data_IF_241273859765
#
_entry.id   IF_241273859765
#
_cell.length_a   1.000
_cell.length_b   1.000
_cell.length_c   1.000
_cell.angle_alpha   90.00
_cell.angle_beta   90.00
_cell.angle_gamma   90.00
#
_symmetry.space_group_name_H-M   'P 1'
#
loop_
_entity.id
_entity.type
_entity.pdbx_description
1 polymer ?
#
# COMPACT_ATOMS: atom_id res chain seq x y z
N UNK A 1 4.09 9.99 51.39
CA UNK A 1 4.69 8.88 50.93
C UNK A 1 3.87 8.53 50.06
N UNK A 2 4.66 8.55 48.83
CA UNK A 2 4.33 8.25 47.50
C UNK A 2 4.23 6.18 46.98
N UNK A 3 3.00 6.15 47.09
CA UNK A 3 2.46 4.38 47.20
C UNK A 3 3.17 3.87 45.73
N UNK A 4 4.73 3.52 45.65
CA UNK A 4 4.90 3.22 44.55
C UNK A 4 3.69 1.75 44.44
N UNK A 5 2.63 2.05 43.76
CA UNK A 5 1.70 0.44 43.35
C UNK A 5 2.89 -0.29 42.16
N UNK A 6 3.32 -1.25 42.74
CA UNK A 6 3.81 -2.10 41.77
C UNK A 6 3.16 -2.68 41.08
N UNK A 7 3.55 -2.88 39.76
CA UNK A 7 3.05 -3.43 38.67
C UNK A 7 2.93 -4.95 38.78
N UNK A 8 2.03 -5.55 38.93
CA UNK A 8 2.11 -7.01 39.74
C UNK A 8 2.41 -7.63 38.22
N UNK A 9 3.32 -8.51 38.06
CA UNK A 9 3.31 -9.34 36.99
C UNK A 9 2.93 -10.24 36.44
N UNK A 10 1.38 -10.01 36.71
CA UNK A 10 0.27 -11.12 35.69
C UNK A 10 -0.03 -9.89 35.09
N UNK A 11 0.02 -8.56 35.35
CA UNK A 11 -0.46 -7.13 34.81
C UNK A 11 0.24 -7.38 33.17
N UNK A 12 1.19 -7.37 33.82
CA UNK A 12 2.88 -6.87 32.23
C UNK A 12 2.72 -8.35 31.28
N UNK A 13 2.32 -9.58 32.24
CA UNK A 13 2.18 -10.55 31.16
C UNK A 13 1.20 -10.66 30.23
N UNK A 14 -0.12 -10.25 30.97
CA UNK A 14 -1.80 -10.62 29.77
C UNK A 14 -1.81 -9.32 28.99
N UNK A 15 -0.64 -8.23 29.17
CA UNK A 15 -0.70 -7.05 27.90
C UNK A 15 0.28 -7.27 26.93
N UNK A 16 1.82 -8.15 27.31
CA UNK A 16 2.66 -8.50 26.53
C UNK A 16 1.91 -9.96 25.47
N UNK A 17 0.85 -10.57 25.93
CA UNK A 17 0.36 -11.70 25.53
C UNK A 17 -0.86 -11.25 23.97
N UNK A 18 -1.35 -9.76 24.77
CA UNK A 18 -2.60 -9.40 23.74
C UNK A 18 -2.14 -9.04 22.36
N UNK A 19 -0.77 -7.55 22.66
CA UNK A 19 -0.16 -6.85 21.81
C UNK A 19 0.31 -8.18 20.84
N UNK A 20 1.02 -9.45 21.41
CA UNK A 20 1.69 -10.80 20.46
C UNK A 20 0.27 -11.42 19.49
N UNK A 21 -0.92 -11.42 20.42
CA UNK A 21 -1.82 -11.67 19.37
C UNK A 21 -2.04 -10.97 18.18
N UNK A 22 -2.28 -9.50 18.87
CA UNK A 22 -2.31 -8.36 17.92
C UNK A 22 -1.42 -8.33 16.66
N UNK A 23 -0.22 -8.20 16.60
CA UNK A 23 0.53 -8.17 16.66
C UNK A 23 0.92 -9.16 14.85
N UNK A 24 0.53 -10.43 15.56
CA UNK A 24 0.46 -11.80 14.37
C UNK A 24 -0.66 -11.54 13.36
N UNK A 25 -1.05 -11.19 13.65
CA UNK A 25 -2.36 -10.66 12.28
C UNK A 25 -1.97 -9.72 11.74
N UNK A 26 -1.43 -8.61 12.12
CA UNK A 26 -1.81 -7.47 11.80
C UNK A 26 0.09 -7.04 10.83
N UNK A 27 1.05 -8.05 11.17
CA UNK A 27 2.14 -7.63 10.01
C UNK A 27 2.16 -8.32 9.25
N UNK A 28 1.29 -9.74 9.12
CA UNK A 28 1.05 -10.38 7.30
C UNK A 28 0.05 -9.89 6.54
N UNK A 29 -0.89 -9.05 7.40
CA UNK A 29 -1.61 -8.59 6.20
C UNK A 29 -1.47 -7.14 6.17
N UNK A 30 -0.57 -6.13 7.20
CA UNK A 30 0.02 -4.81 6.32
C UNK A 30 1.18 -5.00 5.42
N UNK A 31 1.91 -6.61 5.36
CA UNK A 31 3.04 -6.58 4.11
C UNK A 31 1.84 -6.75 2.58
N UNK A 32 0.68 -7.53 2.95
CA UNK A 32 -0.01 -7.65 1.79
C UNK A 32 -0.26 -6.10 1.05
N UNK A 33 -1.53 -5.42 2.47
CA UNK A 33 -1.82 -4.02 2.23
C UNK A 33 -0.85 -3.30 1.13
N UNK A 34 0.39 -3.33 2.00
CA UNK A 34 1.40 -2.39 0.81
C UNK A 34 1.79 -2.45 -0.35
N UNK A 35 2.22 -4.15 -0.33
CA UNK A 35 1.90 -4.53 -2.45
C UNK A 35 0.64 -3.98 -2.65
N UNK A 36 -0.25 -4.18 -2.24
CA UNK A 36 -2.22 -3.98 -2.50
C UNK A 36 -1.68 -2.13 -3.21
N UNK A 37 -1.01 -1.50 -2.01
CA UNK A 37 -1.44 -0.14 -2.35
C UNK A 37 0.25 0.26 -3.70
N UNK A 38 0.86 -0.37 -3.60
CA UNK A 38 1.81 0.29 -5.03
C UNK A 38 1.02 -0.45 -6.38
N UNK A 39 0.92 -1.75 -6.62
CA UNK A 39 -0.18 -2.20 -7.12
C UNK A 39 -1.24 -1.10 -7.62
N UNK A 40 -2.33 -0.71 -7.10
CA UNK A 40 -3.10 0.60 -7.55
C UNK A 40 -2.17 2.25 -7.76
N UNK A 41 -1.55 2.43 -7.12
CA UNK A 41 -0.66 3.72 -7.74
C UNK A 41 0.38 3.22 -8.57
N UNK A 42 0.51 1.93 -8.94
CA UNK A 42 1.26 1.92 -10.70
C UNK A 42 0.09 1.81 -11.46
N UNK A 43 -0.88 1.25 -11.26
CA UNK A 43 -2.47 1.11 -12.26
C UNK A 43 -3.06 2.41 -12.18
N UNK A 44 -2.78 2.80 -11.63
CA UNK A 44 -3.45 4.75 -11.50
C UNK A 44 -2.72 5.98 -12.54
N UNK A 45 -0.84 5.39 -12.13
CA UNK A 45 -0.08 5.78 -13.38
C UNK A 45 -0.49 5.79 -14.53
N UNK A 46 -0.21 4.30 -14.85
CA UNK A 46 -0.90 3.79 -16.36
C UNK A 46 -2.13 4.69 -16.86
N UNK A 47 -2.97 4.42 -16.11
CA UNK A 47 -4.34 4.95 -16.04
C UNK A 47 -4.19 6.31 -16.97
N UNK A 48 -3.79 6.99 -16.08
CA UNK A 48 -3.62 8.73 -16.67
C UNK A 48 -2.60 8.53 -17.50
N UNK A 49 -1.50 7.87 -17.87
CA UNK A 49 -0.75 7.55 -19.33
C UNK A 49 -1.50 7.38 -20.53
N UNK A 50 -2.64 6.16 -20.02
CA UNK A 50 -3.48 5.68 -21.35
C UNK A 50 -4.51 6.80 -21.76
N UNK A 51 -4.81 7.42 -20.13
CA UNK A 51 -5.74 8.66 -20.67
C UNK A 51 -5.42 10.34 -21.58
N UNK A 52 -4.22 10.22 -21.33
CA UNK A 52 -3.48 11.53 -21.76
C UNK A 52 -2.92 11.36 -23.29
N UNK A 53 -2.68 9.70 -23.32
CA UNK A 53 -2.67 9.71 -24.96
C UNK A 53 -4.03 9.52 -25.96
N UNK A 54 -4.79 8.56 -24.94
CA UNK A 54 -6.51 8.69 -25.78
C UNK A 54 -6.66 10.40 -26.18
N UNK A 55 -6.41 11.05 -25.18
CA UNK A 55 -7.00 12.50 -25.11
C UNK A 55 -6.04 13.28 -26.33
N UNK A 56 -4.54 12.88 -26.79
CA UNK A 56 -4.02 13.48 -27.38
C UNK A 56 -4.51 12.86 -29.16
N UNK A 57 -4.59 11.51 -29.14
CA UNK A 57 -5.81 10.93 -30.31
C UNK A 57 -6.81 11.72 -30.45
N UNK A 58 -7.46 12.17 -30.17
CA UNK A 58 -8.77 12.71 -30.40
C UNK A 58 -8.62 14.52 -30.87
N UNK A 59 -7.42 14.65 -30.48
CA UNK A 59 -7.06 15.84 -30.55
C UNK A 59 -6.21 16.05 -31.99
N UNK A 60 -5.70 14.89 -32.22
CA UNK A 60 -5.03 14.88 -33.25
C UNK A 60 -5.66 13.72 -34.79
N UNK A 61 -7.34 14.19 -35.21
CA UNK A 61 -7.47 13.35 -36.20
C UNK A 61 -7.15 12.04 -35.97
N UNK A 62 -7.52 11.34 -34.68
CA UNK A 62 -7.64 10.34 -34.63
C UNK A 62 -6.14 9.06 -34.98
N UNK A 63 -4.74 9.78 -34.97
CA UNK A 63 -4.10 9.72 -35.46
C UNK A 63 -2.90 9.60 -33.99
N UNK A 64 -2.63 7.90 -33.85
CA UNK A 64 -1.48 7.81 -33.52
C UNK A 64 -0.42 8.10 -33.91
N UNK A 65 0.70 8.61 -32.50
CA UNK A 65 1.99 8.82 -32.59
C UNK A 65 2.72 7.62 -32.61
N UNK A 66 3.25 7.31 -33.98
CA UNK A 66 4.18 6.18 -34.75
C UNK A 66 5.33 6.05 -33.92
N UNK A 67 5.03 5.87 -32.23
CA UNK A 67 6.23 5.38 -31.51
C UNK A 67 7.05 3.94 -31.69
N UNK A 68 7.67 4.06 -32.99
CA UNK A 68 8.42 2.37 -32.79
C UNK A 68 9.03 1.86 -31.35
N UNK A 69 7.66 1.48 -31.26
CA UNK A 69 7.98 0.24 -29.95
C UNK A 69 8.98 -0.55 -30.07
N UNK A 70 10.52 -0.78 -29.87
CA UNK A 70 11.32 -1.50 -30.34
C UNK A 70 10.81 -3.06 -29.38
N UNK A 71 9.94 -3.74 -29.95
CA UNK A 71 10.38 -5.31 -29.46
C UNK A 71 11.83 -6.16 -29.84
N UNK A 72 12.46 -5.85 -29.52
CA UNK A 72 13.48 -7.12 -29.12
C UNK A 72 13.30 -8.34 -28.97
#
# INVERSE_FOLDING_TARGET
MRKAHGFTLIELLVVIAIIAILAAILFPVFAQAREKARQTSCLSNMKQLMTSAMMYVQDYDEKFHRIKCGVA
#
